data_IF_083943830208
#
_entry.id   IF_083943830208
#
_cell.length_a   1.000
_cell.length_b   1.000
_cell.length_c   1.000
_cell.angle_alpha   90.00
_cell.angle_beta   90.00
_cell.angle_gamma   90.00
#
_symmetry.space_group_name_H-M   'P 1'
#
loop_
_entity.id
_entity.type
_entity.pdbx_description
1 polymer ?
#
# COMPACT_ATOMS: atom_id res chain seq x y z
N UNK A 1 -13.27 -10.01 31.29
CA UNK A 1 -11.89 -10.65 31.76
C UNK A 1 -10.75 -9.56 30.54
N UNK A 2 -10.13 -9.38 31.09
CA UNK A 2 -8.88 -9.04 31.15
C UNK A 2 -8.21 -9.67 29.69
N UNK A 3 -7.66 -9.47 28.67
CA UNK A 3 -7.39 -10.63 27.75
C UNK A 3 -5.66 -10.53 27.84
N UNK A 4 -4.79 -11.56 26.88
CA UNK A 4 -3.21 -11.36 27.36
C UNK A 4 -2.32 -10.69 26.97
N UNK A 5 -1.34 -10.69 26.54
CA UNK A 5 -0.60 -10.05 26.20
C UNK A 5 -0.52 -10.23 24.75
N UNK A 6 -0.59 -8.04 24.19
CA UNK A 6 -0.61 -7.57 22.91
C UNK A 6 0.79 -6.62 22.75
N UNK A 7 1.25 -6.50 21.45
CA UNK A 7 2.12 -5.75 21.20
C UNK A 7 1.60 -4.88 20.38
N UNK A 8 2.15 -3.70 19.92
CA UNK A 8 1.11 -2.54 19.42
C UNK A 8 2.53 -1.65 18.29
N UNK A 9 2.27 -1.46 17.08
CA UNK A 9 3.32 -0.98 16.75
C UNK A 9 2.94 0.65 16.72
N UNK A 10 4.05 1.07 16.99
CA UNK A 10 4.00 2.79 16.84
C UNK A 10 4.92 3.42 16.46
N UNK A 11 4.28 4.34 15.48
CA UNK A 11 4.87 4.93 14.32
C UNK A 11 5.31 6.59 14.63
N UNK A 12 4.72 6.86 16.18
CA UNK A 12 4.47 8.05 16.76
C UNK A 12 3.34 9.51 16.36
N UNK A 13 2.97 8.96 15.25
CA UNK A 13 1.65 9.38 14.66
C UNK A 13 0.33 8.88 15.73
N UNK A 14 -1.05 10.18 15.48
CA UNK A 14 -2.01 10.28 16.43
C UNK A 14 -3.04 8.94 16.30
N UNK A 15 -2.73 7.97 14.72
CA UNK A 15 -3.54 6.39 15.40
C UNK A 15 -3.06 5.43 15.74
N UNK A 16 -1.17 5.30 16.05
CA UNK A 16 -0.90 4.11 16.79
C UNK A 16 -1.09 4.67 18.29
N UNK A 17 -1.27 6.25 18.66
CA UNK A 17 -0.56 6.13 20.15
C UNK A 17 -2.60 5.89 20.23
N UNK A 18 -3.96 6.44 19.48
CA UNK A 18 -4.86 6.24 19.92
C UNK A 18 -5.24 4.58 20.20
N UNK A 19 -4.81 3.94 19.28
CA UNK A 19 -4.43 2.04 19.10
C UNK A 19 -3.99 1.67 20.70
N UNK A 20 -2.75 2.01 20.35
CA UNK A 20 -2.41 1.87 22.33
C UNK A 20 -3.10 1.93 22.96
N UNK A 21 -3.46 3.15 23.40
CA UNK A 21 -4.16 3.66 24.78
C UNK A 21 -5.39 2.83 24.81
N UNK A 22 -6.28 2.28 23.74
CA UNK A 22 -7.51 1.47 23.33
C UNK A 22 -7.58 -0.09 23.81
N UNK A 23 -6.24 -0.28 23.21
CA UNK A 23 -5.33 -1.54 23.95
C UNK A 23 -5.26 -1.94 25.48
N UNK A 24 -4.44 -0.63 26.22
CA UNK A 24 -4.15 -0.54 27.77
C UNK A 24 -5.65 -0.68 28.31
N UNK A 25 -6.71 -0.56 27.95
CA UNK A 25 -7.86 -1.02 28.20
C UNK A 25 -8.19 -2.37 28.33
N UNK A 26 -8.03 -2.88 27.83
CA UNK A 26 -8.51 -4.55 27.25
C UNK A 26 -7.46 -5.80 27.26
N UNK A 27 -6.17 -4.86 27.53
CA UNK A 27 -4.82 -6.24 27.65
C UNK A 27 -4.25 -6.04 29.03
N UNK A 28 -3.69 -7.45 29.69
CA UNK A 28 -3.17 -7.34 30.65
C UNK A 28 -1.55 -6.62 30.98
N UNK A 29 -1.71 -6.30 29.22
CA UNK A 29 0.08 -6.37 29.14
C UNK A 29 0.27 -6.06 27.81
N UNK A 30 0.54 -4.68 27.62
CA UNK A 30 0.47 -3.97 26.16
C UNK A 30 2.39 -3.88 26.13
N UNK A 31 2.63 -3.82 24.99
CA UNK A 31 3.95 -3.77 24.41
C UNK A 31 4.35 -3.03 23.80
N UNK A 32 4.86 -1.92 23.41
CA UNK A 32 5.08 -0.79 22.21
C UNK A 32 6.02 -1.17 21.38
N UNK A 33 6.16 -1.49 20.05
CA UNK A 33 7.07 -1.58 19.03
C UNK A 33 7.08 -0.56 18.22
N UNK A 34 8.23 -0.06 18.45
CA UNK A 34 8.75 1.03 17.27
C UNK A 34 10.02 0.19 16.30
N UNK A 35 10.59 0.78 15.35
CA UNK A 35 10.99 0.43 14.20
C UNK A 35 11.82 1.04 13.36
N UNK A 36 12.94 1.14 13.38
CA UNK A 36 14.07 2.03 12.54
C UNK A 36 14.49 1.21 10.81
N UNK A 37 13.81 1.83 10.08
CA UNK A 37 13.97 1.25 8.67
C UNK A 37 15.01 1.90 8.00
N UNK A 38 16.62 2.69 8.98
CA UNK A 38 17.66 3.09 8.11
C UNK A 38 17.60 4.27 7.27
N UNK A 39 16.15 5.02 6.70
CA UNK A 39 15.32 6.07 6.05
C UNK A 39 15.21 7.57 7.02
N UNK A 40 15.62 7.23 8.40
CA UNK A 40 15.35 8.01 9.52
C UNK A 40 16.50 9.07 9.43
N UNK A 41 16.12 10.29 10.12
CA UNK A 41 17.54 11.09 10.08
C UNK A 41 18.04 10.64 11.79
N UNK A 42 19.07 10.96 11.62
CA UNK A 42 20.29 10.44 12.49
C UNK A 42 19.37 10.96 14.08
N UNK A 43 19.53 10.03 15.34
CA UNK A 43 18.82 10.52 16.12
C UNK A 43 17.03 10.57 16.66
N UNK A 44 16.54 10.20 15.30
CA UNK A 44 15.17 10.86 15.51
C UNK A 44 14.73 9.57 16.00
N UNK A 45 15.13 8.25 15.67
CA UNK A 45 14.65 7.33 16.26
C UNK A 45 14.33 7.29 18.06
N UNK A 46 15.66 7.51 18.40
CA UNK A 46 15.44 7.67 20.00
C UNK A 46 14.77 9.05 20.97
N UNK A 47 14.52 9.74 20.10
CA UNK A 47 13.29 10.55 20.33
C UNK A 47 12.11 10.54 20.31
N UNK A 48 11.91 9.49 19.36
CA UNK A 48 10.61 9.14 18.82
C UNK A 48 10.07 8.10 19.59
N UNK A 49 10.84 7.54 20.62
CA UNK A 49 10.91 6.41 21.21
C UNK A 49 10.65 6.80 22.54
N UNK A 50 11.82 7.53 23.38
CA UNK A 50 11.30 9.00 24.26
C UNK A 50 9.67 9.11 24.50
N UNK A 51 9.74 9.82 23.55
CA UNK A 51 8.41 10.87 23.16
C UNK A 51 7.08 9.85 23.50
N UNK A 52 7.36 8.93 22.58
CA UNK A 52 5.97 7.67 22.87
C UNK A 52 6.22 7.03 23.94
N UNK A 53 7.17 6.54 25.45
CA UNK A 53 6.93 6.41 26.32
C UNK A 53 6.61 7.39 27.47
N UNK A 54 7.00 8.39 27.29
CA UNK A 54 6.50 9.60 28.19
C UNK A 54 4.68 9.77 27.96
N UNK A 55 4.20 9.66 27.01
CA UNK A 55 2.44 9.79 26.22
C UNK A 55 1.88 8.99 26.39
N UNK A 56 2.05 7.81 26.02
CA UNK A 56 1.52 6.11 26.47
C UNK A 56 1.41 5.29 27.61
N UNK A 57 3.14 6.08 28.49
CA UNK A 57 3.29 4.85 30.11
C UNK A 57 2.94 3.47 29.57
N UNK A 58 3.77 3.14 28.28
CA UNK A 58 4.02 1.88 28.43
C UNK A 58 5.35 1.58 27.56
N UNK A 59 6.18 0.15 28.35
CA UNK A 59 7.29 -0.22 27.45
C UNK A 59 7.34 -0.22 25.95
N UNK A 60 8.32 0.58 25.78
CA UNK A 60 8.25 0.89 23.85
C UNK A 60 9.79 0.20 23.73
N UNK A 61 9.86 -0.61 22.69
CA UNK A 61 10.90 -0.82 22.25
C UNK A 61 11.40 -1.15 20.70
N UNK A 62 12.38 -0.28 20.73
CA UNK A 62 13.17 0.03 19.11
C UNK A 62 13.69 -1.47 18.65
N UNK A 63 13.22 -1.88 17.58
CA UNK A 63 13.66 -2.61 16.67
C UNK A 63 14.36 -2.38 15.64
N UNK A 64 15.82 -2.57 15.43
CA UNK A 64 16.15 -2.45 14.12
C UNK A 64 15.78 -3.28 13.10
N UNK A 65 15.35 -2.48 11.84
CA UNK A 65 14.90 -3.34 10.78
C UNK A 65 15.55 -2.87 9.67
N UNK A 66 16.53 -2.63 9.68
CA UNK A 66 17.27 -2.01 8.75
C UNK A 66 17.55 -2.81 7.53
N UNK A 67 18.47 -3.77 7.28
CA UNK A 67 18.17 -5.04 6.81
C UNK A 67 17.47 -5.54 6.12
N UNK A 68 16.16 -6.12 6.78
CA UNK A 68 14.75 -6.43 6.22
C UNK A 68 14.26 -5.68 5.22
N UNK A 69 14.10 -4.36 5.87
CA UNK A 69 13.37 -3.59 5.38
C UNK A 69 14.14 -2.96 4.36
N UNK A 70 15.14 -2.73 4.30
CA UNK A 70 16.26 -2.75 2.78
C UNK A 70 15.74 -3.80 1.62
N UNK A 71 15.74 -4.91 2.17
CA UNK A 71 15.63 -6.12 1.13
C UNK A 71 14.56 -6.23 1.04
N UNK A 72 13.39 -6.57 1.21
CA UNK A 72 12.32 -6.55 1.40
C UNK A 72 11.36 -5.66 0.99
N UNK A 73 11.55 -4.40 0.91
CA UNK A 73 10.39 -3.43 0.80
C UNK A 73 11.19 -2.56 -0.44
N UNK A 74 12.68 -1.99 -0.35
CA UNK A 74 13.42 -0.72 -1.05
C UNK A 74 13.93 -1.79 -2.50
N UNK A 75 14.46 -2.56 -2.39
CA UNK A 75 15.46 -3.36 -2.97
C UNK A 75 14.54 -3.33 -4.12
N UNK A 76 13.29 -4.26 -3.86
CA UNK A 76 11.61 -4.46 -4.83
C UNK A 76 11.49 -3.52 -5.32
N UNK A 77 11.47 -2.10 -4.37
CA UNK A 77 10.64 -0.65 -5.23
C UNK A 77 11.56 -0.33 -6.33
N UNK A 78 13.01 -0.51 -6.01
CA UNK A 78 13.59 -0.12 -7.18
C UNK A 78 13.76 -0.84 -8.12
N UNK A 79 13.72 -2.51 -8.33
CA UNK A 79 13.33 -3.23 -9.04
C UNK A 79 12.62 -3.35 -9.62
N UNK A 80 11.14 -2.22 -9.42
CA UNK A 80 9.97 -2.25 -10.12
C UNK A 80 9.90 -1.19 -10.45
N UNK A 81 10.32 -0.66 -10.31
CA UNK A 81 10.91 0.69 -10.90
C UNK A 81 11.79 0.66 -11.94
N UNK A 82 12.85 0.08 -12.10
CA UNK A 82 13.66 -0.18 -13.22
C UNK A 82 13.16 -0.80 -14.17
N UNK A 83 12.24 -2.04 -13.84
CA UNK A 83 11.40 -2.66 -14.88
C UNK A 83 9.91 -1.45 -15.44
N UNK A 84 9.93 0.01 -15.38
CA UNK A 84 9.22 0.49 -16.09
C UNK A 84 7.25 0.18 -15.09
N UNK A 85 7.55 -0.34 -14.33
CA UNK A 85 6.37 -0.58 -13.43
C UNK A 85 6.53 0.64 -12.41
N UNK A 86 4.79 0.52 -11.54
CA UNK A 86 4.99 1.77 -10.39
C UNK A 86 4.89 0.63 -9.46
N UNK A 87 5.77 0.77 -8.73
CA UNK A 87 5.95 -0.01 -7.27
C UNK A 87 4.33 0.65 -5.85
N UNK A 88 4.16 -0.36 -5.22
CA UNK A 88 3.09 -0.27 -3.80
C UNK A 88 4.07 -0.71 -2.90
N UNK A 89 5.36 0.13 -2.35
CA UNK A 89 5.92 -0.85 -1.17
C UNK A 89 5.21 -0.81 0.45
N UNK A 90 3.64 0.13 0.37
CA UNK A 90 2.99 -0.23 1.66
C UNK A 90 2.22 -1.84 1.63
N UNK A 91 2.21 -2.10 0.28
CA UNK A 91 1.60 -3.35 0.25
C UNK A 91 2.36 -4.69 0.66
N UNK A 92 3.93 -4.51 0.36
CA UNK A 92 4.71 -5.12 1.09
C UNK A 92 5.38 -4.93 2.17
N UNK A 93 5.50 -3.88 2.62
CA UNK A 93 5.71 -3.49 4.04
C UNK A 93 5.01 -4.02 5.24
N UNK A 94 3.75 -3.99 4.88
CA UNK A 94 2.44 -4.65 6.00
C UNK A 94 2.60 -6.09 6.04
N UNK A 95 2.66 -7.09 4.82
CA UNK A 95 2.96 -8.14 5.00
C UNK A 95 4.37 -8.80 5.42
N UNK A 96 5.36 -8.21 5.24
CA UNK A 96 6.47 -8.62 5.01
C UNK A 96 7.41 -7.78 6.66
N UNK A 97 6.80 -6.83 6.74
CA UNK A 97 7.19 -6.31 7.68
C UNK A 97 6.62 -6.21 9.10
N UNK A 98 5.65 -5.43 8.82
CA UNK A 98 4.78 -5.39 10.01
C UNK A 98 4.35 -7.06 10.43
N UNK A 99 3.62 -7.39 9.50
CA UNK A 99 3.27 -9.08 9.66
C UNK A 99 4.06 -10.06 9.42
N UNK A 100 5.23 -10.12 8.83
CA UNK A 100 5.96 -10.55 9.07
C UNK A 100 7.23 -10.75 9.96
N UNK A 101 8.47 -9.56 9.84
CA UNK A 101 9.25 -9.47 11.08
C UNK A 101 9.07 -9.07 12.49
N UNK A 102 8.43 -8.05 12.49
CA UNK A 102 7.78 -7.42 13.33
C UNK A 102 6.95 -8.10 14.40
N UNK A 103 5.91 -8.75 13.49
CA UNK A 103 5.05 -9.65 14.43
C UNK A 103 5.69 -10.99 15.22
N UNK A 104 7.17 -11.64 14.47
CA UNK A 104 7.90 -12.47 14.94
C UNK A 104 8.75 -11.84 16.19
N UNK A 105 9.30 -10.67 16.34
CA UNK A 105 9.69 -10.27 17.28
C UNK A 105 8.63 -9.65 18.59
N UNK A 106 7.66 -9.74 18.34
CA UNK A 106 6.69 -9.64 19.20
C UNK A 106 6.49 -10.82 19.94
N UNK A 107 5.98 -12.29 19.39
CA UNK A 107 6.24 -13.21 19.69
C UNK A 107 7.06 -13.31 20.44
N UNK A 108 8.55 -13.07 20.40
CA UNK A 108 9.75 -13.17 21.05
C UNK A 108 9.45 -12.70 22.36
N UNK A 109 8.94 -11.98 21.92
CA UNK A 109 8.51 -10.59 23.36
C UNK A 109 7.32 -10.99 24.68
N UNK A 110 6.59 -12.43 23.95
CA UNK A 110 5.48 -13.15 24.92
C UNK A 110 3.96 -12.22 24.67
N UNK A 111 4.10 -11.48 23.20
CA UNK A 111 2.81 -11.25 22.66
C UNK A 111 2.45 -11.85 21.61
N UNK A 112 1.39 -12.38 21.66
CA UNK A 112 1.48 -13.21 20.54
C UNK A 112 0.28 -12.67 18.94
N UNK A 113 0.34 -11.19 19.43
CA UNK A 113 -0.85 -10.87 18.78
C UNK A 113 -0.24 -9.19 18.38
N UNK A 114 -0.34 -8.98 17.18
CA UNK A 114 0.31 -7.21 17.18
C UNK A 114 -0.85 -6.70 16.44
N UNK A 115 -1.05 -5.58 17.16
CA UNK A 115 -1.66 -4.57 17.01
C UNK A 115 -0.84 -3.37 15.99
N UNK A 116 -2.12 -2.73 15.51
CA UNK A 116 -1.50 -1.43 14.37
C UNK A 116 -2.70 -0.38 14.56
N UNK A 117 -2.55 0.45 14.24
CA UNK A 117 -3.16 2.15 13.85
C UNK A 117 -3.70 1.41 12.57
N UNK A 118 -4.43 0.71 11.62
CA UNK A 118 -4.84 0.54 10.80
C UNK A 118 -6.07 0.95 10.83
N UNK A 119 -6.83 1.39 9.72
CA UNK A 119 -8.62 1.51 9.67
C UNK A 119 -8.82 0.46 8.46
N UNK A 120 -8.85 -0.94 9.25
CA UNK A 120 -9.26 -2.41 9.00
C UNK A 120 -10.31 -3.27 10.02
N UNK A 121 -11.03 -3.97 9.94
CA UNK A 121 -11.67 -4.79 10.80
C UNK A 121 -11.22 -6.25 10.77
N UNK A 122 -10.85 -6.96 11.55
CA UNK A 122 -11.01 -8.37 11.77
C UNK A 122 -12.41 -9.02 12.12
N UNK A 123 -13.08 -9.44 11.26
CA UNK A 123 -14.13 -10.55 11.85
C UNK A 123 -13.27 -11.96 11.95
N UNK A 124 -13.99 -12.12 12.87
CA UNK A 124 -14.25 -14.43 12.89
C UNK A 124 -16.04 -14.66 13.19
N UNK A 125 -15.63 -15.31 12.01
CA UNK A 125 -17.06 -16.65 11.90
C UNK A 125 -17.43 -17.19 13.00
N UNK A 126 -18.70 -18.22 12.41
CA UNK A 126 -18.75 -19.08 13.66
C UNK A 126 -17.90 -20.42 13.81
N UNK A 127 -16.89 -20.63 12.78
CA UNK A 127 -15.95 -21.57 12.73
C UNK A 127 -14.60 -21.29 13.00
N UNK A 128 -14.86 -19.89 13.86
CA UNK A 128 -13.35 -19.36 14.11
C UNK A 128 -12.26 -18.69 12.92
N UNK A 129 -12.51 -18.90 12.19
CA UNK A 129 -11.66 -18.28 10.47
C UNK A 129 -12.10 -16.88 10.52
N UNK A 130 -10.59 -16.41 10.16
CA UNK A 130 -10.08 -14.92 10.42
C UNK A 130 -10.86 -14.49 8.79
N UNK A 131 -11.17 -13.05 8.47
CA UNK A 131 -12.06 -12.26 7.89
C UNK A 131 -11.31 -10.80 8.13
N UNK A 132 -10.73 -10.37 6.63
CA UNK A 132 -10.04 -8.77 6.71
C UNK A 132 -10.94 -8.29 6.00
N UNK A 133 -11.90 -7.23 6.49
CA UNK A 133 -12.89 -6.02 6.25
C UNK A 133 -12.41 -4.70 6.06
N UNK A 134 -12.97 -4.35 5.54
CA UNK A 134 -12.97 -2.40 5.47
C UNK A 134 -13.17 -1.98 6.75
N UNK A 135 -12.47 -1.13 7.12
CA UNK A 135 -12.81 0.04 8.17
C UNK A 135 -13.73 0.75 8.24
N UNK A 136 -14.72 1.48 9.03
CA UNK A 136 -15.64 1.90 9.07
C UNK A 136 -15.54 3.10 8.18
N UNK A 137 -14.66 3.54 8.52
CA UNK A 137 -13.91 4.97 7.76
C UNK A 137 -14.04 4.71 6.33
N UNK A 138 -14.72 5.07 5.62
CA UNK A 138 -14.60 4.45 3.97
C UNK A 138 -13.67 5.48 3.50
N UNK A 139 -13.00 6.75 4.07
CA UNK A 139 -12.28 7.85 3.48
C UNK A 139 -10.44 7.14 4.48
N UNK A 140 -10.42 6.51 5.03
CA UNK A 140 -9.47 6.14 5.69
C UNK A 140 -9.46 4.74 5.87
N UNK A 141 -10.43 4.17 5.33
CA UNK A 141 -10.25 2.52 5.01
C UNK A 141 -9.06 1.98 4.63
N UNK A 142 -8.13 0.66 5.56
CA UNK A 142 -6.09 0.38 5.29
C UNK A 142 -6.82 -0.58 4.29
N UNK A 143 -8.04 -1.37 4.62
CA UNK A 143 -8.16 -2.95 4.00
C UNK A 143 -7.22 -3.27 2.39
N UNK A 144 -6.92 -1.93 1.82
CA UNK A 144 -6.34 -2.14 0.69
C UNK A 144 -4.81 -2.56 0.65
N UNK A 145 -4.15 -2.19 1.41
CA UNK A 145 -2.78 -2.17 2.29
C UNK A 145 -2.68 -2.95 2.81
N UNK A 146 -3.34 -4.27 3.03
CA UNK A 146 -3.06 -5.54 4.11
C UNK A 146 -3.75 -6.31 3.23
N UNK A 147 -4.43 -6.24 2.49
CA UNK A 147 -4.51 -7.59 1.38
C UNK A 147 -3.92 -8.16 1.17
N UNK A 148 -2.48 -8.14 1.47
CA UNK A 148 -1.61 -9.01 1.03
C UNK A 148 -0.71 -9.97 2.31
N UNK A 149 -1.44 -9.65 3.39
CA UNK A 149 -1.01 -10.09 4.67
C UNK A 149 -0.95 -11.73 4.44
N UNK A 150 -0.98 -12.72 4.84
CA UNK A 150 -0.81 -13.81 5.04
C UNK A 150 -1.58 -14.11 6.25
N UNK A 151 -2.64 -15.22 5.73
CA UNK A 151 -3.44 -15.38 6.40
C UNK A 151 -3.21 -15.93 8.22
N UNK A 152 -1.85 -17.03 8.39
CA UNK A 152 -1.55 -17.05 9.66
C UNK A 152 -1.22 -15.62 10.45
N UNK A 153 -0.75 -15.05 9.86
CA UNK A 153 -0.52 -13.68 10.43
C UNK A 153 -1.50 -12.50 10.75
N UNK A 154 -2.51 -12.46 9.70
CA UNK A 154 -4.05 -12.42 9.98
C UNK A 154 -4.55 -12.53 11.22
N UNK A 155 -4.40 -14.00 11.05
CA UNK A 155 -5.07 -14.73 12.70
C UNK A 155 -4.44 -13.71 13.80
N UNK A 156 -3.24 -13.44 13.90
CA UNK A 156 -2.48 -12.52 15.10
C UNK A 156 -2.59 -11.12 14.87
N UNK A 157 -3.28 -10.41 13.92
CA UNK A 157 -3.33 -8.67 13.62
C UNK A 157 -4.80 -8.25 14.58
N UNK A 158 -4.98 -6.99 14.87
CA UNK A 158 -5.67 -6.54 16.01
C UNK A 158 -5.26 -4.79 15.22
N UNK A 159 -6.65 -4.28 14.60
CA UNK A 159 -7.08 -3.33 14.58
C UNK A 159 -7.85 -2.49 15.42
N UNK A 160 -7.52 -1.74 16.37
CA UNK A 160 -8.49 -1.14 17.43
C UNK A 160 -8.82 -0.20 16.89
N UNK A 161 -8.42 0.81 15.73
CA UNK A 161 -9.59 1.70 14.96
C UNK A 161 -10.19 1.13 13.78
N UNK A 162 -10.65 0.11 13.55
CA UNK A 162 -11.36 -0.07 12.16
C UNK A 162 -12.67 -0.05 12.33
N UNK A 163 -13.37 -0.06 13.71
CA UNK A 163 -14.59 0.55 14.07
C UNK A 163 -15.27 2.56 14.46
N UNK A 164 -13.81 2.63 13.95
CA UNK A 164 -14.10 4.50 14.26
C UNK A 164 -14.10 5.23 13.23
N UNK A 165 -14.04 6.37 13.36
CA UNK A 165 -14.01 7.59 12.29
C UNK A 165 -12.70 7.86 12.39
N UNK A 166 -12.01 8.87 11.53
CA UNK A 166 -11.13 9.24 11.89
C UNK A 166 -11.11 11.00 13.04
N UNK A 167 -12.21 11.38 12.78
CA UNK A 167 -13.09 12.63 14.15
C UNK A 167 -12.84 11.64 15.39
N UNK A 168 -13.61 10.61 15.34
CA UNK A 168 -13.70 10.04 16.69
C UNK A 168 -12.11 9.49 17.08
N UNK A 169 -11.57 8.98 16.04
CA UNK A 169 -9.58 8.92 17.07
C UNK A 169 -9.52 9.99 17.61
N UNK A 170 -9.19 11.28 16.34
CA UNK A 170 -8.94 12.48 17.06
C UNK A 170 -9.80 13.17 18.55
N UNK A 171 -10.68 12.87 18.36
CA UNK A 171 -11.78 13.07 20.06
C UNK A 171 -11.29 12.40 20.77
N UNK A 172 -10.48 10.86 20.80
CA UNK A 172 -10.09 10.43 21.40
C UNK A 172 -8.44 10.84 22.45
N UNK A 173 -7.74 11.28 21.32
CA UNK A 173 -6.85 11.79 21.35
C UNK A 173 -6.53 13.12 22.77
N UNK A 174 -7.37 14.07 21.98
CA UNK A 174 -7.66 15.35 22.97
C UNK A 174 -7.85 15.01 24.19
N UNK A 175 -9.09 13.94 24.41
CA UNK A 175 -9.74 13.92 25.54
C UNK A 175 -8.25 12.87 26.67
N UNK A 176 -8.03 12.10 25.71
CA UNK A 176 -7.09 11.12 26.74
C UNK A 176 -5.09 11.83 26.34
N UNK A 177 -5.28 13.11 26.69
CA UNK A 177 -3.86 14.00 26.24
C UNK A 177 -2.73 13.41 25.36
N UNK A 178 -3.63 12.44 24.30
CA UNK A 178 -2.19 12.38 23.23
C UNK A 178 -1.52 13.00 22.37
N UNK A 179 -0.45 13.34 22.66
CA UNK A 179 0.00 14.64 21.60
C UNK A 179 1.30 12.91 20.84
N UNK A 180 1.07 13.37 19.34
CA UNK A 180 2.13 12.69 18.44
C UNK A 180 3.19 13.73 17.92
N UNK A 181 4.17 12.63 17.80
CA UNK A 181 5.63 13.25 17.69
C UNK A 181 5.19 13.74 16.23
N UNK A 182 4.89 13.28 15.22
CA UNK A 182 4.19 13.65 13.52
C UNK A 182 3.22 14.27 13.74
N UNK A 183 3.88 15.69 13.60
CA UNK A 183 2.12 16.32 13.50
C UNK A 183 0.86 16.45 11.60
N UNK A 184 2.10 15.97 11.11
CA UNK A 184 1.22 15.66 9.74
C UNK A 184 1.10 13.86 9.65
N UNK A 185 -0.20 13.81 8.88
CA UNK A 185 -0.32 11.99 8.45
C UNK A 185 0.57 11.91 7.40
N UNK A 186 1.50 10.92 7.76
CA UNK A 186 2.45 10.39 6.76
C UNK A 186 1.56 10.31 4.95
N UNK A 187 1.53 11.18 4.23
CA UNK A 187 0.44 11.15 2.75
C UNK A 187 1.49 10.24 1.64
N UNK A 188 2.85 10.47 1.90
CA UNK A 188 3.88 9.97 0.93
C UNK A 188 4.76 8.32 1.72
N UNK A 189 6.13 7.95 0.73
CA UNK A 189 5.90 6.46 1.19
C UNK A 189 7.00 6.72 2.18
N UNK A 190 7.09 6.09 3.12
CA UNK A 190 7.72 6.58 4.57
C UNK A 190 9.41 6.76 4.30
N UNK A 191 9.96 5.76 3.63
CA UNK A 191 11.55 6.02 3.58
C UNK A 191 11.81 6.74 2.75
N UNK A 192 11.03 8.09 2.04
CA UNK A 192 11.42 9.12 0.66
C UNK A 192 10.66 10.60 1.72
N UNK A 193 11.84 11.07 2.03
CA UNK A 193 11.12 12.51 2.58
C UNK A 193 11.98 13.50 2.15
N UNK A 194 11.27 14.26 1.49
CA UNK A 194 11.54 15.59 1.37
C UNK A 194 11.62 15.79 0.07
N UNK A 195 12.10 14.52 -1.10
CA UNK A 195 12.37 14.83 -2.22
C UNK A 195 11.29 13.92 -3.13
N UNK A 196 11.19 13.42 -4.63
CA UNK A 196 10.47 13.00 -5.11
C UNK A 196 11.10 10.93 -5.69
N UNK A 197 10.61 10.55 -5.94
CA UNK A 197 10.49 9.01 -6.60
C UNK A 197 11.55 9.22 -7.07
N UNK A 198 11.97 9.73 -8.22
CA UNK A 198 12.86 9.67 -8.97
C UNK A 198 14.66 10.44 -8.15
N UNK A 199 14.80 11.13 -7.69
CA UNK A 199 15.75 11.81 -7.29
C UNK A 199 16.38 10.86 -6.14
N UNK A 200 15.15 9.95 -5.38
CA UNK A 200 15.58 8.80 -4.38
C UNK A 200 15.81 7.71 -5.43
N UNK A 201 15.08 6.92 -6.39
CA UNK A 201 15.66 6.08 -7.35
C UNK A 201 17.75 6.62 -7.84
N UNK A 202 18.17 7.62 -8.24
CA UNK A 202 19.21 8.18 -8.40
C UNK A 202 20.40 7.72 -7.43
N UNK A 203 19.91 8.51 -6.30
CA UNK A 203 20.06 8.34 -4.93
C UNK A 203 20.80 6.54 -4.68
N UNK A 204 19.88 5.86 -4.50
CA UNK A 204 20.14 4.71 -3.87
C UNK A 204 20.86 3.62 -5.38
N UNK A 205 20.74 3.92 -6.64
CA UNK A 205 20.93 3.09 -7.74
C UNK A 205 22.31 3.56 -8.22
N UNK A 206 22.66 4.92 -7.89
CA UNK A 206 23.89 5.93 -8.82
C UNK A 206 22.98 5.68 -10.21
N UNK A 207 22.26 5.95 -10.49
CA UNK A 207 22.02 5.40 -12.51
C UNK A 207 22.27 7.15 -12.98
N UNK A 208 22.75 7.49 -13.90
CA UNK A 208 22.70 8.31 -13.65
C UNK A 208 21.74 8.96 -15.13
N UNK A 209 21.07 10.33 -14.84
CA UNK A 209 19.77 10.67 -15.87
C UNK A 209 19.96 10.69 -17.11
N UNK A 210 19.43 10.08 -18.46
CA UNK A 210 19.89 9.85 -18.98
C UNK A 210 18.55 10.28 -20.08
N UNK A 211 18.87 11.40 -21.16
CA UNK A 211 17.68 11.88 -21.83
C UNK A 211 17.11 10.70 -22.63
N UNK A 212 16.00 11.55 -22.26
CA UNK A 212 14.68 9.87 -23.57
C UNK A 212 13.89 10.99 -24.16
N UNK A 213 13.12 9.97 -24.71
CA UNK A 213 12.10 10.38 -25.81
C UNK A 213 10.73 10.24 -25.37
N UNK A 214 9.67 11.50 -25.43
CA UNK A 214 8.64 11.23 -25.06
C UNK A 214 7.60 10.95 -26.65
N UNK A 215 7.25 9.71 -26.41
CA UNK A 215 6.82 9.31 -27.83
C UNK A 215 4.97 8.66 -27.71
N UNK A 216 4.13 9.24 -29.02
CA UNK A 216 2.77 8.85 -29.00
C UNK A 216 2.59 7.50 -29.37
N UNK A 217 1.40 6.82 -29.33
CA UNK A 217 1.04 5.32 -29.82
C UNK A 217 1.21 5.53 -31.06
N UNK A 218 1.27 6.67 -32.64
CA UNK A 218 1.55 6.36 -33.67
C UNK A 218 3.45 6.38 -33.99
N UNK A 219 3.76 5.80 -32.32
CA UNK A 219 5.65 6.23 -32.73
C UNK A 219 6.00 7.81 -33.21
N UNK A 220 5.15 9.11 -33.12
CA UNK A 220 5.79 10.22 -33.15
C UNK A 220 6.70 10.58 -31.84
N UNK A 221 8.00 11.08 -32.28
CA UNK A 221 7.86 11.87 -30.83
C UNK A 221 7.77 13.03 -30.82
N UNK A 222 7.12 13.46 -29.39
CA UNK A 222 6.25 14.69 -29.19
C UNK A 222 7.20 15.93 -27.98
N UNK A 223 8.44 14.93 -27.53
CA UNK A 223 9.23 15.27 -26.55
C UNK A 223 9.93 14.63 -26.12
N UNK A 224 10.72 15.38 -25.08
CA UNK A 224 12.08 14.64 -24.30
C UNK A 224 11.52 14.72 -22.70
N UNK A 225 12.33 13.87 -21.95
CA UNK A 225 12.38 14.00 -20.41
C UNK A 225 13.70 13.64 -19.84
N UNK A 226 13.58 13.98 -18.70
CA UNK A 226 15.08 13.87 -17.94
C UNK A 226 15.70 12.68 -17.22
N UNK A 227 14.43 11.22 -17.49
CA UNK A 227 14.62 9.69 -17.24
C UNK A 227 12.79 9.64 -17.52
N UNK A 228 12.74 8.32 -17.21
CA UNK A 228 11.76 7.26 -17.46
C UNK A 228 10.83 6.98 -16.13
N UNK A 229 11.67 7.08 -14.92
CA UNK A 229 11.23 6.87 -13.95
C UNK A 229 10.75 8.01 -12.98
N UNK A 230 11.04 9.39 -13.54
CA UNK A 230 10.07 10.49 -13.40
C UNK A 230 8.58 10.26 -13.69
N UNK A 231 8.13 9.44 -14.15
CA UNK A 231 6.94 9.51 -14.93
C UNK A 231 6.18 8.46 -14.61
N UNK A 232 4.88 8.15 -14.07
CA UNK A 232 3.89 7.17 -13.76
C UNK A 232 2.69 7.06 -14.72
N UNK A 233 2.15 5.53 -14.63
CA UNK A 233 1.02 5.19 -15.95
C UNK A 233 -0.48 6.10 -15.54
N UNK A 234 -0.89 6.68 -16.21
CA UNK A 234 -1.89 7.88 -15.80
C UNK A 234 -1.43 9.16 -15.93
N UNK A 235 -0.15 9.45 -15.80
CA UNK A 235 0.28 10.74 -15.74
C UNK A 235 0.03 11.59 -16.49
N UNK A 236 -0.59 13.23 -16.01
CA UNK A 236 -0.98 14.28 -17.36
C UNK A 236 -0.03 15.21 -16.64
N UNK A 237 0.17 15.40 -15.64
CA UNK A 237 0.95 16.00 -15.50
C UNK A 237 2.27 16.40 -15.74
N UNK A 238 3.30 17.30 -15.45
CA UNK A 238 4.49 16.80 -16.26
C UNK A 238 5.49 17.08 -17.75
N UNK A 239 4.85 16.36 -18.55
CA UNK A 239 5.18 15.84 -19.64
C UNK A 239 5.76 17.12 -20.63
N UNK A 240 5.55 18.22 -20.06
CA UNK A 240 5.59 18.94 -20.97
C UNK A 240 5.62 19.13 -22.55
N UNK A 241 4.46 18.86 -22.65
CA UNK A 241 4.59 18.47 -24.63
C UNK A 241 3.17 19.48 -24.93
N UNK A 242 3.27 20.64 -25.75
CA UNK A 242 2.38 20.88 -26.15
C UNK A 242 0.95 20.09 -27.00
N UNK A 243 0.06 20.62 -27.14
CA UNK A 243 -1.06 19.85 -27.49
C UNK A 243 -2.34 20.26 -27.55
N UNK A 244 -3.40 19.66 -28.62
CA UNK A 244 -4.77 20.59 -29.02
C UNK A 244 -5.51 19.87 -27.74
N UNK A 245 -4.98 18.58 -26.50
CA UNK A 245 -5.76 17.54 -26.05
C UNK A 245 -4.63 17.45 -24.82
N UNK A 246 -4.95 16.80 -23.42
CA UNK A 246 -3.52 16.83 -22.79
C UNK A 246 -3.74 14.86 -23.07
N UNK A 247 -2.06 14.60 -22.97
CA UNK A 247 -1.27 13.85 -23.14
C UNK A 247 -1.14 12.85 -21.59
N UNK A 248 -1.49 11.50 -21.77
CA UNK A 248 -1.20 10.81 -20.37
C UNK A 248 -0.54 9.68 -20.66
N UNK A 249 0.31 9.19 -19.87
CA UNK A 249 1.59 8.66 -20.04
C UNK A 249 0.90 7.25 -19.84
N UNK A 250 0.74 6.30 -20.89
CA UNK A 250 0.37 5.01 -20.93
C UNK A 250 1.18 3.78 -20.61
N UNK A 251 2.09 3.81 -20.75
CA UNK A 251 2.79 2.77 -20.45
C UNK A 251 4.87 3.71 -20.45
N UNK A 252 5.49 2.84 -19.56
CA UNK A 252 6.78 3.30 -19.54
C UNK A 252 7.33 2.17 -20.36
N UNK A 253 8.83 2.20 -21.51
CA UNK A 253 9.83 1.56 -22.11
C UNK A 253 11.06 2.51 -21.39
N UNK A 254 11.86 1.84 -20.18
CA UNK A 254 13.21 2.17 -19.96
C UNK A 254 14.35 1.15 -20.54
N UNK A 255 13.75 -0.20 -21.24
CA UNK A 255 15.16 -0.59 -22.24
C UNK A 255 15.12 0.02 -23.36
N UNK A 256 14.53 0.88 -24.00
CA UNK A 256 14.86 2.23 -24.78
C UNK A 256 14.42 4.14 -24.41
N UNK A 257 14.49 3.61 -23.30
CA UNK A 257 14.21 5.26 -22.50
C UNK A 257 13.41 5.92 -23.42
N UNK A 258 12.00 5.24 -23.19
CA UNK A 258 10.74 6.15 -23.93
C UNK A 258 9.66 6.24 -22.99
N UNK A 259 9.10 7.12 -22.91
CA UNK A 259 7.38 7.08 -22.49
C UNK A 259 6.77 7.61 -23.71
N UNK A 260 6.11 6.23 -23.41
CA UNK A 260 4.59 6.01 -24.07
C UNK A 260 3.54 6.83 -23.79
N UNK A 261 2.84 8.08 -24.39
CA UNK A 261 1.73 8.72 -24.26
C UNK A 261 0.39 8.18 -25.23
N UNK A 262 -0.60 8.64 -24.63
CA UNK A 262 -1.91 8.19 -25.74
C UNK A 262 -2.94 10.06 -25.33
N UNK A 263 -3.92 9.59 -26.03
CA UNK A 263 -5.21 10.53 -25.66
C UNK A 263 -5.68 10.04 -24.69
N UNK A 264 -6.75 10.88 -23.88
CA UNK A 264 -7.80 10.17 -22.82
C UNK A 264 -8.54 8.85 -23.23
N UNK A 265 -8.83 8.66 -24.56
CA UNK A 265 -9.83 7.62 -24.95
C UNK A 265 -9.41 6.44 -24.66
N UNK A 266 -7.76 6.73 -25.15
CA UNK A 266 -6.99 5.37 -25.10
C UNK A 266 -6.29 4.45 -24.55
N UNK A 267 -6.52 5.33 -22.78
CA UNK A 267 -5.77 5.35 -21.69
C UNK A 267 -7.51 3.87 -20.68
N UNK A 268 -7.84 4.01 -21.31
CA UNK A 268 -9.52 3.01 -21.19
C UNK A 268 -8.79 1.42 -21.13
N UNK A 269 -8.79 0.60 -20.68
CA UNK A 269 -8.87 -0.78 -20.64
C UNK A 269 -10.18 -1.73 -20.07
N UNK A 270 -10.27 -2.91 -20.56
CA UNK A 270 -11.46 -3.22 -20.65
C UNK A 270 -10.86 -4.44 -19.19
N UNK A 271 -9.34 -4.48 -18.65
CA UNK A 271 -9.30 -5.41 -17.58
C UNK A 271 -8.32 -5.16 -17.60
N UNK A 272 -7.42 -6.40 -16.29
CA UNK A 272 -5.97 -6.64 -16.27
C UNK A 272 -5.96 -8.23 -16.17
N UNK A 273 -4.36 -8.47 -15.68
CA UNK A 273 -4.45 -10.09 -15.27
C UNK A 273 -3.29 -9.54 -13.85
N UNK A 274 -3.36 -10.40 -13.48
CA UNK A 274 -3.12 -10.54 -11.81
C UNK A 274 -2.54 -11.00 -11.19
N UNK A 275 -0.92 -11.21 -10.95
CA UNK A 275 -0.43 -12.63 -10.81
C UNK A 275 0.08 -12.37 -8.88
N UNK A 276 0.41 -13.55 -8.37
CA UNK A 276 0.95 -13.24 -7.14
C UNK A 276 -0.05 -13.09 -6.12
N UNK A 277 -1.39 -13.84 -6.12
CA UNK A 277 -2.63 -13.52 -5.74
C UNK A 277 -2.63 -13.98 -3.93
N UNK A 278 -2.53 -13.01 -3.07
CA UNK A 278 -2.27 -13.53 -1.33
C UNK A 278 -4.12 -13.31 -1.53
N UNK A 279 -4.62 -14.53 -1.08
CA UNK A 279 -6.13 -15.30 -0.85
C UNK A 279 -6.59 -15.07 0.68
N UNK A 280 -7.00 -14.03 0.98
CA UNK A 280 -8.00 -14.27 2.23
C UNK A 280 -8.77 -15.31 2.68
N UNK A 281 -9.75 -15.23 1.47
CA UNK A 281 -10.66 -16.30 1.25
C UNK A 281 -10.03 -17.31 0.77
N UNK A 282 -10.75 -18.65 0.41
CA UNK A 282 -10.51 -19.70 -0.12
C UNK A 282 -10.39 -18.95 -1.66
N UNK A 283 -9.29 -19.64 -2.57
CA UNK A 283 -9.45 -19.18 -4.02
C UNK A 283 -10.44 -19.44 -4.39
N UNK A 284 -11.29 -19.05 -5.82
CA UNK A 284 -12.22 -19.11 -6.38
C UNK A 284 -12.06 -20.50 -7.33
N UNK A 285 -12.53 -21.12 -7.80
CA UNK A 285 -12.33 -22.40 -8.74
C UNK A 285 -12.96 -22.27 -10.47
N UNK A 286 -14.31 -21.17 -10.00
CA UNK A 286 -14.51 -20.81 -11.28
C UNK A 286 -14.66 -19.01 -11.15
N UNK A 287 -15.41 -18.58 -12.61
CA UNK A 287 -15.52 -17.17 -12.77
C UNK A 287 -16.57 -16.70 -11.21
N UNK A 288 -15.69 -15.47 -10.80
CA UNK A 288 -16.99 -14.62 -9.55
C UNK A 288 -17.45 -13.75 -10.02
N UNK A 289 -17.85 -12.45 -9.37
CA UNK A 289 -18.04 -11.27 -9.54
C UNK A 289 -17.21 -10.73 -8.33
N UNK A 290 -16.95 -9.52 -8.48
CA UNK A 290 -16.13 -8.86 -7.37
C UNK A 290 -16.26 -7.35 -7.40
N UNK A 291 -15.87 -6.62 -6.28
CA UNK A 291 -15.28 -5.36 -6.42
C UNK A 291 -13.89 -5.38 -6.31
N UNK A 292 -13.05 -4.65 -7.54
CA UNK A 292 -11.75 -4.52 -7.44
C UNK A 292 -11.33 -3.35 -7.69
N UNK A 293 -10.32 -3.17 -6.35
CA UNK A 293 -9.80 -1.92 -6.54
C UNK A 293 -8.01 -1.90 -6.92
N UNK A 294 -7.79 -1.26 -7.79
CA UNK A 294 -6.35 -0.81 -8.92
C UNK A 294 -5.45 0.14 -7.97
N UNK A 295 -6.29 1.33 -7.16
CA UNK A 295 -5.11 2.06 -6.45
C UNK A 295 -6.07 2.37 -5.16
N UNK A 296 -5.26 2.64 -4.31
CA UNK A 296 -5.71 2.94 -3.08
C UNK A 296 -6.79 3.88 -2.47
N UNK A 297 -6.60 4.89 -3.53
CA UNK A 297 -8.20 5.94 -3.00
C UNK A 297 -9.23 5.72 -4.19
N UNK A 298 -9.11 4.86 -4.61
CA UNK A 298 -9.83 4.40 -6.24
C UNK A 298 -10.92 3.98 -5.50
N UNK A 299 -12.60 4.55 -6.01
CA UNK A 299 -13.81 3.61 -6.08
C UNK A 299 -13.12 2.21 -6.35
N UNK A 300 -13.72 1.50 -6.06
CA UNK A 300 -13.80 -0.29 -6.29
C UNK A 300 -14.45 -0.24 -7.35
N UNK A 301 -14.03 -0.96 -8.62
CA UNK A 301 -15.30 -0.88 -9.93
C UNK A 301 -15.99 -2.16 -10.02
N UNK A 302 -16.99 -3.04 -10.41
CA UNK A 302 -16.91 -3.97 -10.61
C UNK A 302 -16.63 -4.77 -11.46
N UNK A 303 -16.68 -6.21 -11.51
CA UNK A 303 -15.31 -6.92 -12.13
C UNK A 303 -15.59 -8.57 -12.11
N UNK A 304 -15.91 -9.23 -13.07
CA UNK A 304 -15.64 -10.07 -12.71
C UNK A 304 -13.91 -11.13 -12.67
N UNK A 305 -13.79 -11.68 -11.98
CA UNK A 305 -12.40 -12.65 -11.71
C UNK A 305 -12.41 -13.49 -12.57
N UNK A 306 -11.76 -14.20 -13.03
CA UNK A 306 -11.16 -15.51 -13.93
C UNK A 306 -10.00 -16.52 -13.53
N UNK A 307 -10.29 -16.95 -12.45
CA UNK A 307 -8.90 -17.55 -11.48
C UNK A 307 -8.03 -18.10 -12.43
N UNK A 308 -6.97 -18.43 -12.22
CA UNK A 308 -5.93 -18.87 -13.02
C UNK A 308 -4.15 -18.42 -12.78
N UNK A 309 -3.37 -18.55 -13.00
CA UNK A 309 -1.85 -17.83 -13.27
C UNK A 309 -1.09 -17.25 -14.46
N UNK A 310 -1.39 -16.32 -15.00
CA UNK A 310 -2.07 -14.80 -14.27
C UNK A 310 -3.75 -15.19 -14.38
N UNK A 311 -4.23 -14.68 -12.90
CA UNK A 311 -5.75 -14.67 -12.96
C UNK A 311 -6.15 -13.57 -13.98
N UNK A 312 -7.16 -13.41 -14.52
CA UNK A 312 -7.83 -12.93 -15.18
C UNK A 312 -8.89 -11.44 -14.69
N UNK A 313 -8.77 -10.25 -14.71
CA UNK A 313 -10.09 -9.35 -14.18
C UNK A 313 -10.34 -8.81 -15.53
N UNK A 314 -12.15 -8.91 -15.55
CA UNK A 314 -12.55 -8.17 -16.83
C UNK A 314 -13.69 -7.06 -15.70
N UNK A 315 -13.44 -5.38 -16.12
CA UNK A 315 -14.14 -5.02 -15.52
C UNK A 315 -15.64 -4.62 -16.27
N UNK A 316 -16.70 -4.41 -15.78
CA UNK A 316 -18.12 -4.50 -16.30
C UNK A 316 -18.22 -3.26 -16.94
N UNK A 317 -17.03 -1.80 -16.71
CA UNK A 317 -17.23 -0.80 -17.60
C UNK A 317 -15.63 -0.13 -17.95
N UNK A 318 -15.29 -0.10 -19.15
CA UNK A 318 -13.73 0.39 -19.06
C UNK A 318 -13.39 1.65 -18.33
N UNK A 319 -12.23 0.93 -17.90
CA UNK A 319 -11.49 1.55 -16.35
C UNK A 319 -10.22 2.11 -16.75
N UNK A 320 -10.06 3.80 -16.97
CA UNK A 320 -8.41 4.30 -17.33
C UNK A 320 -7.28 3.78 -16.27
N UNK A 321 -6.22 4.05 -16.63
CA UNK A 321 -4.94 4.07 -16.20
C UNK A 321 -4.49 2.58 -15.28
N UNK A 322 -5.02 1.65 -15.72
CA UNK A 322 -4.56 0.15 -15.24
C UNK A 322 -2.74 0.48 -15.31
N UNK A 323 -2.60 0.38 -14.31
CA UNK A 323 -0.84 0.41 -13.87
C UNK A 323 -0.11 -1.01 -13.22
N UNK A 324 0.45 -1.49 -14.22
CA UNK A 324 1.44 -2.53 -13.65
C UNK A 324 2.42 -2.20 -12.48
N UNK A 325 2.45 -3.22 -11.94
CA UNK A 325 3.05 -3.15 -10.40
C UNK A 325 2.63 -2.81 -9.55
N UNK A 326 1.19 -1.81 -9.75
CA UNK A 326 -0.02 -1.76 -8.30
C UNK A 326 -1.00 -3.03 -7.95
N UNK A 327 -0.92 -2.63 -6.92
CA UNK A 327 -2.26 -3.68 -6.46
C UNK A 327 -3.86 -3.93 -6.99
N UNK A 328 -3.42 -5.37 -7.07
CA UNK A 328 -5.69 -5.14 -7.32
C UNK A 328 -5.66 -6.24 -6.43
N UNK A 329 -6.33 -5.42 -5.55
CA UNK A 329 -6.99 -6.06 -4.01
C UNK A 329 -8.99 -6.17 -4.52
N UNK A 330 -9.35 -7.79 -4.45
CA UNK A 330 -10.79 -7.62 -4.46
C UNK A 330 -11.63 -7.83 -3.52
N UNK A 331 -12.80 -7.61 -3.48
CA UNK A 331 -13.62 -7.24 -2.26
C UNK A 331 -15.31 -8.27 -2.92
N UNK A 332 -15.55 -8.59 -1.37
CA UNK A 332 -17.23 -8.75 -1.40
C UNK A 332 -17.93 -7.70 -0.85
N UNK A 333 -18.52 -6.54 -1.17
CA UNK A 333 -18.85 -5.69 -0.28
C UNK A 333 -17.89 -4.91 0.78
N UNK A 334 -17.89 -5.38 1.69
CA UNK A 334 -16.79 -4.65 2.77
C UNK A 334 -15.54 -5.95 3.08
N UNK A 335 -15.89 -7.58 2.68
CA UNK A 335 -15.07 -8.13 3.03
C UNK A 335 -13.96 -8.36 1.78
N UNK A 336 -12.52 -8.32 2.58
CA UNK A 336 -11.82 -8.57 0.83
C UNK A 336 -11.20 -9.83 1.02
N UNK A 337 -11.51 -10.34 -0.28
CA UNK A 337 -11.13 -11.58 -0.74
C UNK A 337 -9.75 -12.03 -1.16
N UNK A 338 -8.95 -11.07 -1.67
CA UNK A 338 -7.45 -11.25 -1.46
C UNK A 338 -6.75 -10.31 -2.27
N UNK A 339 -5.11 -10.01 -2.68
CA UNK A 339 -5.09 -9.01 -3.51
C UNK A 339 -3.81 -9.54 -3.84
N UNK A 340 -3.09 -9.55 -5.38
CA UNK A 340 -1.94 -9.84 -6.13
C UNK A 340 -1.37 -8.04 -6.67
N UNK A 341 -0.61 -8.84 -7.66
CA UNK A 341 0.41 -7.58 -8.51
C UNK A 341 -0.81 -7.28 -9.75
N UNK A 342 -0.56 -6.25 -10.42
CA UNK A 342 -1.23 -6.05 -11.74
C UNK A 342 -0.08 -6.11 -12.53
N UNK A 343 -0.09 -7.04 -13.04
CA UNK A 343 1.06 -7.70 -14.43
C UNK A 343 0.86 -6.96 -15.59
N UNK A 344 -0.01 -6.80 -16.53
CA UNK A 344 -0.56 -6.54 -17.47
C UNK A 344 -2.00 -5.70 -17.63
N UNK A 345 -2.19 -4.63 -18.32
CA UNK A 345 -3.43 -4.22 -18.80
C UNK A 345 -4.06 -4.69 -20.14
N UNK A 346 -5.06 -4.83 -19.78
CA UNK A 346 -6.27 -5.69 -20.83
C UNK A 346 -6.29 -4.17 -22.03
N UNK A 347 -6.27 -4.18 -22.78
CA UNK A 347 -6.37 -3.26 -23.90
C UNK A 347 -8.32 -3.56 -24.16
N UNK A 348 -8.98 -2.59 -24.84
CA UNK A 348 -9.87 -2.59 -25.22
C UNK A 348 -9.80 -2.81 -26.36
N UNK A 349 -10.40 -3.98 -27.05
CA UNK A 349 -10.71 -4.86 -28.51
C UNK A 349 -10.47 -3.86 -29.58
N UNK A 350 -9.99 -3.71 -30.51
CA UNK A 350 -9.87 -2.30 -31.77
C UNK A 350 -11.44 -2.91 -32.00
N UNK A 351 -12.04 -1.29 -31.97
CA UNK A 351 -13.23 -1.53 -33.02
C UNK A 351 -12.62 -2.22 -34.34
N UNK A 352 -13.37 -2.72 -34.41
CA UNK A 352 -13.42 -3.30 -36.29
C UNK A 352 -14.76 -2.40 -36.56
N UNK A 353 -13.48 -1.47 -37.65
CA UNK A 353 -14.47 -0.24 -38.11
C UNK A 353 -15.41 -0.38 -38.91
N UNK A 354 -16.53 0.34 -39.09
CA UNK A 354 -18.38 0.29 -39.16
C UNK A 354 -17.86 -0.33 -41.30
#
# INVERSE_FOLDING_TARGET
MILGSVAVALSGGIDSLVAAALLKRRFGRVIGLHFETGFEAPGTTEAVVEHLQSVIDIDVHCIDLREPFRYRVVDPFLQTYQLGKTPNPCLICNAEIKYGVLLSEARKRGAPVLATGHYARIYRDDEGRVHLHKGRDSLKDQSYFLSRIPRDSLEQALFPLGNLTKEQVRGIAVRDGLAPFHRSESQDVCFIRGMHYGEFLVRQTGIVPERGQIVDTSGRVIGTHDGVWGFTIGQRRGLRCPASEPYYVLRLEPASNRVIVCGKSELSMRGCTVRDINWIEPPPRTPIEVQVKLRYRQAAIDAVLMPGDPAIVEFRSPHPAVTPGQGAVFYEGDRVLGGGWIEEALPMPDREGP
#
